data_IF_025399080770
#
_entry.id   IF_025399080770
#
_cell.length_a   1.000
_cell.length_b   1.000
_cell.length_c   1.000
_cell.angle_alpha   90.00
_cell.angle_beta   90.00
_cell.angle_gamma   90.00
#
_symmetry.space_group_name_H-M   'P 1'
#
loop_
_entity.id
_entity.type
_entity.pdbx_description
1 polymer ?
#
# COMPACT_ATOMS: atom_id res chain seq x y z
N UNK A 1 0.04 3.51 2.49
CA UNK A 1 -1.32 3.07 2.69
C UNK A 1 -1.60 2.11 1.14
N UNK A 2 -1.53 2.23 0.24
CA UNK A 2 -1.32 1.36 -0.92
C UNK A 2 -1.69 -0.04 -0.96
N UNK A 3 -0.17 -0.18 -0.85
CA UNK A 3 0.39 -1.59 -0.44
C UNK A 3 -0.26 -2.27 0.12
N UNK A 4 -0.87 -1.70 1.16
CA UNK A 4 -1.53 -2.32 2.46
C UNK A 4 -2.79 -2.69 1.84
N UNK A 5 -3.70 -2.06 1.21
CA UNK A 5 -5.19 -1.96 0.58
C UNK A 5 -5.10 -3.18 -0.41
N UNK A 6 -4.06 -3.17 -1.18
CA UNK A 6 -3.67 -3.80 -2.56
C UNK A 6 -3.69 -5.05 -2.13
N UNK A 7 -2.36 -5.37 -0.74
CA UNK A 7 -2.27 -6.80 0.13
C UNK A 7 -3.90 -7.43 0.16
N UNK A 8 -4.42 -6.33 0.88
CA UNK A 8 -5.97 -6.79 1.71
C UNK A 8 -6.83 -7.65 0.31
N UNK A 9 -6.70 -6.81 -0.37
CA UNK A 9 -7.56 -7.07 -1.85
C UNK A 9 -7.23 -8.45 -2.64
N UNK A 10 -5.87 -8.62 -2.84
CA UNK A 10 -5.12 -9.89 -3.51
C UNK A 10 -5.15 -10.59 -2.11
N UNK A 11 -5.22 -11.12 -0.49
CA UNK A 11 -5.74 -12.19 0.10
C UNK A 11 -7.07 -12.11 0.14
N UNK A 12 -8.40 -11.31 -0.26
CA UNK A 12 -9.01 -11.87 -0.48
C UNK A 12 -9.24 -12.33 -1.94
N UNK A 13 -9.04 -12.35 -2.96
CA UNK A 13 -8.82 -13.12 -4.14
C UNK A 13 -8.21 -14.78 -3.89
N UNK A 14 -6.81 -14.74 -3.23
CA UNK A 14 -6.13 -15.60 -2.94
C UNK A 14 -7.18 -17.04 -2.17
N UNK A 15 -7.86 -16.14 -1.02
CA UNK A 15 -8.94 -16.86 -0.49
C UNK A 15 -10.22 -17.71 -0.92
N UNK A 16 -10.23 -17.29 -2.28
CA UNK A 16 -11.41 -18.03 -3.21
C UNK A 16 -11.07 -19.03 -3.40
N UNK A 17 -9.66 -19.39 -3.93
CA UNK A 17 -9.06 -20.72 -4.22
C UNK A 17 -8.77 -21.66 -2.98
N UNK A 18 -9.09 -23.01 -3.15
CA UNK A 18 -8.84 -24.26 -2.45
C UNK A 18 -7.47 -23.78 -1.92
N UNK A 19 -6.78 -24.54 -0.15
CA UNK A 19 -5.80 -24.41 0.24
C UNK A 19 -4.90 -25.40 -0.97
N UNK A 20 -3.59 -24.45 -1.12
CA UNK A 20 -2.27 -25.40 -1.74
C UNK A 20 -2.67 -26.32 -2.94
N UNK A 21 -3.75 -25.10 -4.17
CA UNK A 21 -3.78 -25.36 -5.25
C UNK A 21 -2.66 -24.50 -5.70
N UNK A 22 -2.46 -24.59 -7.70
CA UNK A 22 -1.57 -23.70 -8.08
C UNK A 22 -1.75 -22.26 -7.74
N UNK A 23 -2.94 -21.48 -7.83
CA UNK A 23 -3.47 -19.79 -7.81
C UNK A 23 -3.94 -19.70 -6.40
N UNK A 24 -3.80 -20.61 -5.28
CA UNK A 24 -3.57 -20.19 -4.00
C UNK A 24 -2.01 -19.55 -3.95
N UNK A 25 -0.95 -20.65 -4.30
CA UNK A 25 0.32 -20.78 -3.67
C UNK A 25 0.62 -19.39 -4.78
N UNK A 26 0.22 -19.08 -6.01
CA UNK A 26 0.65 -18.18 -7.05
C UNK A 26 0.40 -16.95 -5.73
N UNK A 27 -0.65 -16.49 -5.53
CA UNK A 27 -0.71 -15.36 -4.46
C UNK A 27 -0.66 -15.51 -3.03
N UNK A 28 -0.34 -16.41 -2.23
CA UNK A 28 0.61 -16.53 -1.11
C UNK A 28 2.21 -16.58 -1.28
N UNK A 29 2.80 -17.47 -1.73
CA UNK A 29 4.32 -17.65 -1.46
C UNK A 29 5.09 -16.21 -2.29
N UNK A 30 4.41 -15.73 -3.47
CA UNK A 30 5.09 -14.90 -3.90
C UNK A 30 4.61 -13.36 -4.01
N UNK A 31 3.49 -13.28 -2.82
CA UNK A 31 2.86 -11.73 -2.73
C UNK A 31 3.70 -10.74 -2.49
N UNK A 32 5.16 -10.70 -2.39
CA UNK A 32 5.94 -9.47 -2.32
C UNK A 32 6.36 -9.41 -3.56
N UNK A 33 6.31 -10.21 -4.96
CA UNK A 33 6.46 -9.89 -6.57
C UNK A 33 5.13 -8.62 -6.87
N UNK A 34 3.92 -8.92 -6.02
CA UNK A 34 3.27 -8.13 -6.81
C UNK A 34 2.96 -6.26 -5.79
N UNK A 35 3.77 -5.83 -4.80
CA UNK A 35 4.68 -4.99 -4.48
C UNK A 35 5.67 -4.43 -5.25
N UNK A 36 6.12 -5.25 -6.43
CA UNK A 36 7.03 -4.32 -6.88
C UNK A 36 6.43 -4.06 -8.38
N UNK A 37 6.92 -2.95 -8.67
CA UNK A 37 6.58 -2.29 -10.17
C UNK A 37 6.87 -3.40 -11.52
N UNK A 38 5.86 -3.82 -12.84
CA UNK A 38 5.72 -4.82 -13.21
C UNK A 38 7.57 -4.69 -14.19
N UNK A 39 7.68 -3.45 -14.77
CA UNK A 39 9.32 -3.00 -15.34
C UNK A 39 10.45 -3.14 -14.90
N UNK A 40 10.64 -3.42 -12.90
CA UNK A 40 11.09 -4.36 -12.35
C UNK A 40 11.52 -5.35 -11.97
N UNK A 41 10.45 -6.10 -12.32
CA UNK A 41 10.35 -7.41 -12.22
C UNK A 41 11.68 -8.22 -13.01
N UNK A 42 12.23 -9.24 -12.74
CA UNK A 42 13.18 -10.34 -13.76
C UNK A 42 12.41 -11.04 -14.71
N UNK A 43 12.42 -10.61 -15.58
CA UNK A 43 11.80 -10.39 -17.00
C UNK A 43 12.54 -12.03 -17.83
N UNK A 44 14.07 -12.09 -17.30
CA UNK A 44 14.99 -12.80 -18.59
C UNK A 44 14.98 -14.05 -17.51
N UNK A 45 15.15 -14.59 -16.89
CA UNK A 45 15.90 -15.78 -15.95
C UNK A 45 14.76 -16.47 -15.01
N UNK A 46 14.50 -17.81 -15.97
CA UNK A 46 12.98 -18.42 -15.24
C UNK A 46 13.55 -19.43 -14.13
N UNK A 47 13.48 -19.19 -12.97
CA UNK A 47 13.80 -20.22 -11.51
C UNK A 47 12.66 -21.22 -11.36
N UNK A 48 13.27 -21.92 -11.14
CA UNK A 48 12.12 -23.20 -10.17
C UNK A 48 11.74 -22.44 -8.95
N UNK A 49 10.21 -22.78 -9.34
CA UNK A 49 9.60 -22.29 -7.92
C UNK A 49 8.80 -23.31 -7.58
N UNK A 50 9.87 -23.83 -6.45
CA UNK A 50 9.43 -24.79 -5.05
C UNK A 50 7.66 -25.50 -5.13
N UNK A 51 7.36 -23.93 -4.75
CA UNK A 51 5.55 -24.03 -4.62
C UNK A 51 4.55 -24.06 -5.83
N UNK A 52 5.23 -23.97 -6.73
CA UNK A 52 4.45 -24.10 -8.25
C UNK A 52 5.03 -25.34 -8.93
N UNK A 53 6.00 -26.00 -8.64
CA UNK A 53 6.58 -26.76 -8.93
C UNK A 53 6.86 -26.72 -10.77
N UNK A 54 7.16 -25.42 -11.10
CA UNK A 54 7.29 -25.48 -12.69
C UNK A 54 8.37 -23.90 -12.53
N UNK A 55 9.33 -23.47 -13.65
CA UNK A 55 9.90 -22.56 -13.81
C UNK A 55 9.30 -21.22 -14.19
N UNK A 56 9.49 -20.37 -13.81
CA UNK A 56 8.57 -19.32 -13.97
C UNK A 56 9.73 -18.29 -13.59
N UNK A 57 9.75 -17.03 -14.36
CA UNK A 57 10.14 -15.22 -14.16
C UNK A 57 9.44 -15.08 -13.36
N UNK A 58 10.14 -13.82 -12.42
CA UNK A 58 8.90 -13.01 -11.53
C UNK A 58 7.94 -12.13 -12.72
N UNK A 59 8.09 -12.06 -13.30
CA UNK A 59 7.34 -11.21 -14.51
C UNK A 59 5.71 -12.08 -14.60
N UNK A 60 6.07 -13.45 -15.38
CA UNK A 60 5.42 -14.70 -15.76
C UNK A 60 4.24 -14.77 -14.54
N UNK A 61 5.23 -15.12 -13.48
CA UNK A 61 4.27 -15.58 -11.94
C UNK A 61 3.18 -14.21 -11.53
N UNK A 62 4.10 -12.67 -11.84
CA UNK A 62 2.29 -11.48 -11.46
C UNK A 62 1.80 -11.53 -12.64
N UNK A 63 2.53 -11.96 -13.79
CA UNK A 63 1.24 -11.96 -15.22
C UNK A 63 0.58 -12.82 -14.91
N UNK A 64 0.56 -14.21 -15.21
CA UNK A 64 -0.17 -15.06 -14.86
C UNK A 64 -1.32 -15.00 -13.20
N UNK A 65 -1.20 -15.01 -12.32
CA UNK A 65 -1.57 -14.55 -11.14
C UNK A 65 -2.77 -13.08 -11.45
N UNK A 66 -2.42 -12.16 -12.17
CA UNK A 66 -3.35 -11.21 -12.61
C UNK A 66 -3.97 -11.38 -13.84
N UNK A 67 -3.83 -12.69 -14.63
CA UNK A 67 -4.79 -12.66 -15.47
C UNK A 67 -6.26 -13.55 -14.88
N UNK A 68 -5.56 -13.95 -13.26
CA UNK A 68 -7.20 -15.18 -12.58
C UNK A 68 -7.80 -14.17 -12.65
N UNK A 69 -7.85 -12.72 -11.81
CA UNK A 69 -8.78 -11.62 -11.77
C UNK A 69 -8.66 -10.34 -12.18
N UNK A 70 -9.39 -10.21 -12.80
CA UNK A 70 -9.47 -8.58 -13.79
C UNK A 70 -9.61 -7.50 -12.59
N UNK A 71 -10.25 -7.55 -11.55
CA UNK A 71 -10.40 -6.81 -10.81
C UNK A 71 -9.64 -6.52 -9.48
N UNK A 72 -8.15 -7.71 -9.42
CA UNK A 72 -7.63 -7.83 -8.71
C UNK A 72 -5.41 -6.80 -9.88
N UNK A 73 -5.91 -6.92 -11.58
CA UNK A 73 -5.13 -6.67 -12.40
C UNK A 73 -5.70 -4.91 -12.54
N UNK A 74 -6.71 -4.84 -12.36
CA UNK A 74 -7.09 -3.17 -12.52
C UNK A 74 -6.65 -2.40 -11.06
N UNK A 75 -6.02 -3.29 -9.83
CA UNK A 75 -5.97 -2.72 -8.89
C UNK A 75 -4.13 -2.29 -8.78
N UNK A 76 -3.97 -3.63 -9.25
CA UNK A 76 -2.44 -3.34 -9.59
C UNK A 76 -1.95 -2.64 -10.09
N UNK A 77 -2.43 -2.00 -11.69
CA UNK A 77 -2.73 -1.17 -12.21
C UNK A 77 -2.45 0.14 -11.75
N UNK A 78 -3.83 0.50 -11.20
CA UNK A 78 -3.73 1.77 -10.06
C UNK A 78 -3.42 2.05 -9.15
N UNK A 79 -2.59 1.23 -8.51
CA UNK A 79 -1.33 1.09 -7.29
C UNK A 79 0.28 1.74 -7.63
N UNK A 80 -0.09 1.27 -9.19
CA UNK A 80 1.69 0.96 -9.58
C UNK A 80 1.86 2.35 -10.61
N UNK A 81 0.62 2.79 -10.93
CA UNK A 81 0.47 4.15 -11.38
C UNK A 81 0.96 5.18 -10.64
N UNK A 82 0.12 4.87 -9.92
CA UNK A 82 0.46 6.38 -8.58
C UNK A 82 1.83 5.97 -7.84
N UNK A 83 2.52 4.56 -7.63
CA UNK A 83 3.65 4.94 -7.29
C UNK A 83 4.61 5.37 -7.97
N UNK A 84 4.21 5.34 -9.36
CA UNK A 84 5.09 5.84 -10.50
C UNK A 84 4.90 7.45 -10.50
N UNK A 85 3.51 7.95 -10.32
CA UNK A 85 4.08 9.40 -10.32
C UNK A 85 4.76 10.16 -8.66
N UNK A 86 4.62 8.97 -7.78
CA UNK A 86 5.21 9.77 -6.80
C UNK A 86 6.19 9.54 -6.90
N UNK A 87 7.27 8.48 -7.21
CA UNK A 87 8.52 8.16 -7.50
C UNK A 87 9.20 8.94 -8.54
N UNK A 88 8.33 9.59 -9.20
CA UNK A 88 9.25 10.91 -10.44
C UNK A 88 8.73 11.68 -10.18
N UNK A 89 7.95 12.34 -8.85
CA UNK A 89 7.56 13.36 -8.79
C UNK A 89 7.03 14.55 -9.89
N UNK A 90 5.71 13.71 -10.68
CA UNK A 90 4.92 13.78 -11.54
C UNK A 90 3.92 14.19 -10.72
N UNK A 91 3.47 15.30 -9.92
CA UNK A 91 2.12 15.97 -9.74
C UNK A 91 1.39 16.40 -10.47
N UNK A 92 1.50 16.69 -11.97
CA UNK A 92 0.77 17.12 -12.73
C UNK A 92 -0.23 16.12 -13.21
N UNK A 93 0.16 14.71 -13.21
CA UNK A 93 -0.20 13.46 -13.99
C UNK A 93 -1.14 12.96 -12.79
N UNK A 94 -0.68 12.70 -11.40
CA UNK A 94 -1.27 12.57 -10.08
C UNK A 94 -2.61 13.35 -10.13
N UNK A 95 -2.46 14.45 -9.91
CA UNK A 95 -3.76 15.70 -10.16
C UNK A 95 -4.68 15.25 -10.80
N UNK A 96 -4.49 15.23 -12.24
CA UNK A 96 -5.09 14.40 -13.21
C UNK A 96 -5.65 13.38 -13.32
N UNK A 97 -5.17 12.43 -12.35
CA UNK A 97 -5.51 10.94 -12.25
C UNK A 97 -6.74 11.43 -11.33
N UNK A 98 -6.41 12.08 -10.04
CA UNK A 98 -7.29 12.53 -8.96
C UNK A 98 -8.40 13.26 -9.44
N UNK A 99 -8.22 14.52 -9.96
CA UNK A 99 -9.21 14.64 -10.56
C UNK A 99 -10.18 14.05 -11.52
N UNK A 100 -9.76 13.09 -12.40
CA UNK A 100 -10.92 11.97 -13.03
C UNK A 100 -11.22 11.31 -11.96
N UNK A 101 -10.75 10.90 -10.83
CA UNK A 101 -11.34 9.80 -10.14
C UNK A 101 -12.65 10.54 -9.28
N UNK A 102 -12.55 11.80 -8.88
CA UNK A 102 -13.43 12.25 -8.38
C UNK A 102 -14.89 12.30 -9.15
N UNK A 103 -14.17 13.12 -10.80
CA UNK A 103 -15.39 13.48 -11.89
C UNK A 103 -16.62 12.29 -11.97
N UNK A 104 -15.04 10.52 -12.08
CA UNK A 104 -16.45 9.62 -12.07
C UNK A 104 -17.59 9.15 -10.80
N UNK A 105 -16.72 9.13 -9.57
CA UNK A 105 -17.45 9.89 -8.40
C UNK A 105 -18.59 10.35 -8.71
N UNK A 106 -18.50 11.87 -8.43
CA UNK A 106 -19.49 12.29 -8.95
C UNK A 106 -20.26 11.49 -9.58
N UNK A 107 -20.30 11.41 -11.25
CA UNK A 107 -20.86 11.23 -12.31
C UNK A 107 -21.35 9.60 -11.76
N UNK A 108 -21.27 8.61 -10.68
CA UNK A 108 -21.66 7.71 -10.46
C UNK A 108 -23.13 8.19 -9.17
N UNK A 109 -22.13 8.74 -8.71
CA UNK A 109 -23.44 9.55 -6.99
C UNK A 109 -24.52 10.09 -7.83
N UNK A 110 -24.23 11.02 -9.13
CA UNK A 110 -25.65 11.73 -10.41
C UNK A 110 -26.30 10.35 -10.88
N UNK A 111 -25.76 9.56 -11.01
CA UNK A 111 -26.90 8.51 -11.70
C UNK A 111 -27.28 7.68 -10.78
N UNK A 112 -26.90 7.19 -9.78
CA UNK A 112 -27.53 6.50 -8.80
C UNK A 112 -28.85 7.50 -8.36
N UNK A 113 -28.53 8.95 -8.08
CA UNK A 113 -29.60 9.66 -7.75
C UNK A 113 -30.91 9.83 -9.08
N UNK A 114 -29.85 10.00 -9.77
CA UNK A 114 -31.37 9.83 -11.57
C UNK A 114 -31.95 8.52 -11.35
N UNK A 115 -31.28 7.55 -11.03
CA UNK A 115 -31.87 6.22 -10.33
C UNK A 115 -33.42 6.12 -9.98
N UNK A 116 -33.00 6.47 -8.69
CA UNK A 116 -33.67 6.47 -7.81
C UNK A 116 -35.35 7.60 -7.53
N UNK A 117 -34.89 8.75 -8.59
CA UNK A 117 -36.14 9.49 -8.85
C UNK A 117 -36.66 8.57 -10.20
N UNK A 118 -36.30 8.37 -10.59
CA UNK A 118 -37.11 7.49 -11.74
C UNK A 118 -37.93 6.06 -11.28
N UNK A 119 -36.98 5.12 -9.78
CA UNK A 119 -37.92 4.39 -9.47
C UNK A 119 -38.46 4.61 -8.43
N UNK A 120 -39.19 5.54 -8.35
CA UNK A 120 -40.37 6.56 -7.26
C UNK A 120 -39.89 6.29 -5.94
N UNK A 121 -38.46 6.82 -5.73
CA UNK A 121 -37.78 7.22 -4.62
C UNK A 121 -37.42 5.47 -3.82
N UNK A 122 -37.39 4.11 -4.66
CA UNK A 122 -36.56 3.63 -4.09
C UNK A 122 -35.15 3.70 -4.27
N UNK A 123 -34.83 2.52 -3.32
CA UNK A 123 -33.33 2.63 -3.07
C UNK A 123 -32.66 1.81 -4.31
N UNK A 124 -31.14 2.34 -4.05
CA UNK A 124 -30.76 1.38 -5.39
C UNK A 124 -29.84 0.51 -5.36
N UNK A 125 -30.21 -0.59 -6.03
CA UNK A 125 -29.97 -1.71 -5.64
C UNK A 125 -28.37 -1.97 -4.89
N UNK A 126 -28.62 -2.84 -3.97
CA UNK A 126 -27.71 -3.43 -3.24
C UNK A 126 -26.31 -3.71 -3.47
N UNK A 127 -26.57 -4.57 -4.87
CA UNK A 127 -25.34 -5.56 -5.56
C UNK A 127 -24.57 -4.70 -6.54
N UNK A 128 -25.08 -3.50 -7.06
CA UNK A 128 -24.69 -2.36 -7.29
C UNK A 128 -24.49 -1.27 -6.50
N UNK A 129 -24.72 -1.12 -5.29
CA UNK A 129 -24.16 -0.10 -4.56
C UNK A 129 -22.90 -0.67 -3.79
N UNK A 130 -22.42 -1.44 -3.77
CA UNK A 130 -21.00 -2.33 -3.48
C UNK A 130 -20.13 -2.35 -4.26
N UNK A 131 -19.50 -1.61 -4.34
CA UNK A 131 -17.93 -1.28 -4.71
C UNK A 131 -16.98 -1.83 -3.63
N UNK A 132 -17.22 -3.23 -3.58
CA UNK A 132 -16.26 -3.80 -2.63
C UNK A 132 -14.49 -3.91 -2.86
N UNK A 133 -14.11 -2.86 -3.38
CA UNK A 133 -12.79 -3.00 -3.79
C UNK A 133 -12.30 -2.06 -2.94
N UNK A 134 -11.01 -2.50 -2.38
CA UNK A 134 -10.50 -1.73 -1.11
C UNK A 134 -9.74 -0.81 -2.13
N UNK A 135 -9.02 -0.69 -3.21
CA UNK A 135 -8.50 0.41 -3.68
C UNK A 135 -9.26 1.50 -4.13
N UNK A 136 -10.38 1.61 -4.08
CA UNK A 136 -11.49 2.50 -4.43
C UNK A 136 -11.67 3.39 -3.01
N UNK A 137 -11.49 2.83 -1.96
CA UNK A 137 -11.75 3.08 -0.36
C UNK A 137 -10.56 3.98 -0.41
N UNK A 138 -9.27 3.01 -0.64
CA UNK A 138 -8.37 3.82 -0.59
C UNK A 138 -8.04 5.49 -1.28
N UNK A 139 -8.23 4.73 -2.49
CA UNK A 139 -8.69 6.24 -3.56
C UNK A 139 -9.37 7.44 -2.68
N UNK A 140 -10.37 7.13 -2.44
CA UNK A 140 -11.45 8.27 -1.47
C UNK A 140 -10.21 8.42 -0.29
N UNK A 141 -9.31 8.10 0.25
CA UNK A 141 -9.10 8.09 1.35
C UNK A 141 -7.71 9.46 1.09
N UNK A 142 -7.14 9.04 -0.38
CA UNK A 142 -6.28 10.15 -0.68
C UNK A 142 -6.72 10.79 -1.35
N UNK A 143 -8.45 11.45 -1.93
CA UNK A 143 -8.31 12.03 -2.82
C UNK A 143 -9.47 13.06 -1.72
N UNK A 144 -9.64 13.06 -0.41
CA UNK A 144 -10.41 13.42 0.45
C UNK A 144 -9.99 15.03 0.78
N UNK A 145 -10.67 15.99 0.65
CA UNK A 145 -10.04 17.16 1.29
C UNK A 145 -8.85 17.50 1.94
N UNK A 146 -8.91 16.44 3.41
CA UNK A 146 -7.97 16.74 4.27
C UNK A 146 -6.46 16.14 4.16
N UNK A 147 -6.73 15.05 2.93
CA UNK A 147 -5.15 14.35 2.78
C UNK A 147 -4.47 14.43 1.46
N UNK A 148 -5.37 15.11 0.25
CA UNK A 148 -5.07 15.39 -1.24
C UNK A 148 -3.86 16.00 -0.87
N UNK A 149 -3.81 17.20 -0.49
CA UNK A 149 -2.50 17.91 -0.08
C UNK A 149 -1.35 17.30 0.05
N UNK A 150 -1.51 16.69 1.45
CA UNK A 150 -0.41 16.11 1.96
C UNK A 150 0.47 15.31 0.59
N UNK A 151 -0.83 13.88 0.28
CA UNK A 151 -0.47 13.41 -0.97
C UNK A 151 0.24 13.88 -2.03
N UNK A 152 -0.06 15.34 -2.62
CA UNK A 152 0.37 15.92 -3.59
C UNK A 152 1.76 16.61 -3.52
N UNK A 153 1.70 16.93 -2.10
CA UNK A 153 3.28 17.36 -1.23
C UNK A 153 4.48 16.16 -1.55
N UNK A 154 3.71 14.88 -1.23
CA UNK A 154 4.63 14.07 -1.33
C UNK A 154 4.55 13.58 -2.45
N UNK A 155 4.61 14.22 -3.06
CA UNK A 155 5.17 13.86 -5.14
C UNK A 155 5.77 14.82 -5.30
N UNK A 156 5.88 15.91 -4.80
CA UNK A 156 6.09 17.50 -4.88
C UNK A 156 8.35 16.96 -4.75
N UNK A 157 8.76 18.14 -5.28
CA UNK A 157 10.51 17.77 -5.46
C UNK A 157 10.68 18.49 -4.56
N UNK A 158 10.02 19.56 -4.29
CA UNK A 158 10.41 20.78 -2.98
C UNK A 158 10.19 19.94 -1.17
N UNK A 159 9.80 18.73 -1.23
CA UNK A 159 9.29 17.89 0.03
C UNK A 159 10.18 16.82 0.24
N UNK A 160 10.63 16.63 -1.10
CA UNK A 160 11.71 15.16 -1.20
C UNK A 160 12.59 14.72 0.33
N UNK A 161 13.27 15.75 0.84
CA UNK A 161 14.09 15.59 2.07
C UNK A 161 13.38 15.53 2.63
N UNK A 162 12.09 15.46 2.86
CA UNK A 162 11.00 15.44 4.42
C UNK A 162 10.83 13.60 4.11
N UNK A 163 11.53 12.75 5.47
CA UNK A 163 11.00 11.72 5.46
C UNK A 163 10.63 11.40 6.47
N UNK A 164 9.29 10.46 6.77
CA UNK A 164 8.75 9.87 7.94
C UNK A 164 9.87 8.59 8.83
N UNK A 165 11.04 8.21 8.08
CA UNK A 165 12.26 7.49 8.91
C UNK A 165 12.73 7.90 10.19
N UNK A 166 12.69 9.07 10.29
CA UNK A 166 13.20 9.54 11.51
C UNK A 166 12.37 9.33 12.92
N UNK A 167 11.32 9.92 12.37
CA UNK A 167 10.24 9.81 13.44
C UNK A 167 9.83 8.87 13.33
N UNK A 168 9.37 7.56 12.53
CA UNK A 168 8.85 6.13 13.23
C UNK A 168 10.14 5.64 14.03
N UNK A 169 11.11 5.95 13.34
CA UNK A 169 12.09 5.31 14.33
C UNK A 169 12.44 5.79 15.38
N UNK A 170 11.86 6.83 16.37
CA UNK A 170 11.44 7.61 17.30
C UNK A 170 10.51 6.76 17.91
N UNK A 171 9.32 6.77 17.12
CA UNK A 171 8.06 6.23 17.89
C UNK A 171 8.71 4.66 17.77
N UNK A 172 8.81 3.66 17.32
CA UNK A 172 9.52 2.61 17.79
C UNK A 172 10.10 2.37 19.01
N UNK A 173 11.06 3.20 18.85
CA UNK A 173 11.80 3.33 20.51
C UNK A 173 11.04 3.22 21.47
N UNK A 174 9.95 4.75 21.31
CA UNK A 174 8.88 4.67 22.40
C UNK A 174 8.22 3.35 22.97
N UNK A 175 7.81 2.98 21.95
CA UNK A 175 7.21 1.96 21.62
C UNK A 175 7.84 0.46 22.25
N UNK A 176 8.98 0.44 22.26
CA UNK A 176 9.99 -0.71 22.71
C UNK A 176 10.27 -0.32 24.01
N UNK A 177 10.35 0.85 24.36
CA UNK A 177 10.77 1.00 25.58
C UNK A 177 9.58 1.11 26.76
N UNK A 178 8.43 1.44 26.05
CA UNK A 178 7.22 1.08 26.89
C UNK A 178 7.02 -0.51 27.35
N UNK A 179 6.98 -1.56 26.32
CA UNK A 179 6.88 -2.67 26.21
C UNK A 179 8.02 -3.64 27.19
N UNK A 180 9.49 -3.10 27.30
CA UNK A 180 10.28 -3.39 28.15
C UNK A 180 10.45 -2.89 29.37
N UNK A 181 9.77 -1.68 29.83
CA UNK A 181 9.73 -1.98 30.71
C UNK A 181 8.02 -1.59 32.09
N UNK A 182 7.83 -2.42 32.98
CA UNK A 182 7.05 -2.94 33.89
C UNK A 182 5.94 -1.70 34.53
N UNK A 183 5.77 -0.57 33.29
CA UNK A 183 5.01 0.65 33.22
C UNK A 183 5.76 1.49 33.27
N UNK A 184 5.17 2.43 33.02
CA UNK A 184 5.56 4.18 32.84
C UNK A 184 5.02 4.99 34.07
N UNK A 185 5.39 5.03 35.22
CA UNK A 185 4.81 5.67 36.53
C UNK A 185 4.90 7.42 36.37
N UNK A 186 6.13 7.44 35.60
CA UNK A 186 6.75 8.71 35.36
C UNK A 186 7.30 9.23 33.98
N UNK A 187 6.56 10.19 33.31
CA UNK A 187 7.31 10.54 31.81
C UNK A 187 8.84 11.20 31.49
N UNK A 188 9.43 11.37 32.59
CA UNK A 188 10.36 12.07 33.11
C UNK A 188 11.56 11.10 32.83
N UNK A 189 10.97 9.60 33.57
CA UNK A 189 11.64 8.21 33.81
C UNK A 189 11.60 8.12 31.92
N UNK A 190 10.64 8.04 31.37
CA UNK A 190 10.84 7.67 30.05
C UNK A 190 11.75 8.59 29.16
N UNK A 191 11.79 9.85 28.93
CA UNK A 191 12.45 10.53 28.33
C UNK A 191 14.16 10.75 29.25
N UNK A 192 14.37 10.14 30.04
CA UNK A 192 15.72 9.91 30.41
C UNK A 192 16.04 8.66 30.16
N UNK A 193 15.13 7.41 30.13
CA UNK A 193 15.62 6.47 29.25
C UNK A 193 15.55 6.58 27.87
N UNK A 194 14.36 7.18 27.42
CA UNK A 194 14.73 7.29 25.91
C UNK A 194 16.22 7.78 25.42
N UNK A 195 16.88 9.17 26.05
CA UNK A 195 17.76 9.74 25.64
C UNK A 195 19.20 8.72 25.91
N UNK A 196 18.93 7.99 27.16
CA UNK A 196 20.31 7.07 27.78
C UNK A 196 20.33 6.37 26.15
N UNK A 197 19.26 5.73 25.89
CA UNK A 197 18.97 4.75 24.78
C UNK A 197 19.97 4.92 23.22
N UNK A 198 19.16 6.53 23.57
CA UNK A 198 19.46 6.97 21.56
C UNK A 198 21.35 7.30 22.09
N UNK A 199 21.90 7.35 22.68
CA UNK A 199 23.16 8.05 23.01
C UNK A 199 23.66 6.86 23.02
N UNK A 200 23.62 5.93 23.94
CA UNK A 200 24.40 4.47 24.07
C UNK A 200 24.56 4.02 22.88
N UNK A 201 23.62 3.70 21.79
CA UNK A 201 23.44 3.13 20.66
C UNK A 201 24.52 3.78 19.40
N UNK A 202 24.76 5.74 19.95
CA UNK A 202 25.49 6.02 18.75
C UNK A 202 26.92 5.96 19.17
N UNK A 203 26.62 5.71 20.56
CA UNK A 203 28.60 5.23 20.74
C UNK A 203 29.26 3.62 20.49
N UNK A 204 28.36 2.86 20.98
CA UNK A 204 28.44 1.81 19.97
C UNK A 204 28.69 1.69 18.64
N UNK A 205 27.93 2.46 18.08
CA UNK A 205 28.33 2.62 16.50
C UNK A 205 29.74 3.15 15.95
N UNK A 206 29.83 4.47 17.35
CA UNK A 206 31.16 4.99 16.91
C UNK A 206 32.60 3.99 17.18
N UNK A 207 32.03 3.26 18.11
CA UNK A 207 33.50 2.09 18.45
C UNK A 207 33.01 1.07 17.49
N UNK A 208 32.63 0.23 16.70
CA UNK A 208 32.43 -0.23 15.67
C UNK A 208 32.84 0.23 14.76
N UNK A 209 32.85 1.29 14.14
CA UNK A 209 33.36 1.80 13.03
C UNK A 209 35.13 1.78 13.23
N UNK A 210 35.58 2.16 14.52
CA UNK A 210 37.27 2.30 14.95
C UNK A 210 37.66 0.91 14.87
N UNK A 211 37.45 -0.13 14.48
CA UNK A 211 37.63 -1.49 14.62
C UNK A 211 37.98 -2.34 12.96
N UNK A 212 37.67 -1.19 12.13
CA UNK A 212 37.70 -2.21 10.87
C UNK A 212 39.02 -0.68 10.46
#
# INVERSE_FOLDING_TARGET
MLNRTFNKQRVRVMKQYPHSTYEYNIFKCFWKLFLVGYALLDHKIPKYRRNLKTFLTDAQIVSEALTLNDELFLSYEIVHRIHNYIINHDVLNLTRFFNKFEELKQNLINARRRWTLENKNRDYPLKLRKLDNYIIIALHTLTSKTNKQGVLNACSKEYQQFNNGGIEGINRRIKLTELEGFGITNLDHLRKRLILQINYRVERKKESKKIK
#
